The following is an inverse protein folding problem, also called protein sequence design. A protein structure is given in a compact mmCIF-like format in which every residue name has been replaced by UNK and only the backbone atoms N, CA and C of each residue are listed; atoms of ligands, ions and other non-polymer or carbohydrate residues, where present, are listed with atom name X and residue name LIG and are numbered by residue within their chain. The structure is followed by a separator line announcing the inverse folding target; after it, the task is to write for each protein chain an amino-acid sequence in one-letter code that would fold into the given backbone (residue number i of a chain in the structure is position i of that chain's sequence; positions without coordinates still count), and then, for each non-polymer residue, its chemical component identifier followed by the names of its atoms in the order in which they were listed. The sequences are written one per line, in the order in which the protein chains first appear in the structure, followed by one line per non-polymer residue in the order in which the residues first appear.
data_IF_113232461023
#
_entry.id   IF_113232461023
#
_cell.length_a   1.000
_cell.length_b   1.000
_cell.length_c   1.000
_cell.angle_alpha   90.00
_cell.angle_beta   90.00
_cell.angle_gamma   90.00
#
_symmetry.space_group_name_H-M   'P 1'
#
loop_
_entity.id
_entity.type
_entity.pdbx_description
1 polymer ?
#
# COMPACT_ATOMS: atom_id res chain seq x y z
N UNK A 1 9.67 -17.86 -20.70
CA UNK A 1 8.43 -16.50 -20.82
C UNK A 1 9.32 -16.54 -19.01
N UNK A 2 10.11 -15.50 -19.14
CA UNK A 2 9.83 -14.87 -17.41
C UNK A 2 8.84 -14.84 -16.60
N UNK A 3 8.10 -14.94 -15.42
CA UNK A 3 7.30 -15.04 -14.63
C UNK A 3 7.94 -14.46 -13.03
N UNK A 4 7.37 -13.96 -12.68
CA UNK A 4 7.81 -13.57 -11.35
C UNK A 4 6.48 -13.78 -10.59
N UNK A 5 6.15 -14.01 -9.38
CA UNK A 5 5.02 -14.23 -8.51
C UNK A 5 5.64 -13.62 -7.04
N UNK A 6 4.85 -12.53 -6.54
CA UNK A 6 5.34 -12.04 -5.39
C UNK A 6 4.10 -12.33 -4.25
N UNK A 7 4.58 -12.49 -3.67
CA UNK A 7 3.38 -12.88 -2.39
C UNK A 7 3.23 -11.12 -1.27
N UNK A 8 2.14 -10.73 -1.69
CA UNK A 8 1.86 -9.38 -1.26
C UNK A 8 1.25 -9.19 0.26
N UNK A 9 1.91 -9.05 1.07
CA UNK A 9 1.80 -8.73 2.32
C UNK A 9 0.73 -7.52 2.31
N UNK A 10 -0.52 -7.92 3.41
CA UNK A 10 -1.56 -6.51 3.90
C UNK A 10 -0.98 -5.96 4.51
N UNK A 11 -1.41 -5.04 5.30
CA UNK A 11 -2.07 -4.30 6.54
C UNK A 11 -2.96 -3.91 7.52
N UNK A 12 -2.94 -4.27 8.87
CA UNK A 12 -3.59 -3.78 9.73
C UNK A 12 -3.53 -2.54 10.25
N UNK A 13 -3.83 -1.45 10.24
CA UNK A 13 -3.84 -0.30 11.27
C UNK A 13 -4.68 0.04 11.83
N UNK A 14 -3.82 0.21 13.09
CA UNK A 14 -4.33 0.21 14.46
C UNK A 14 -4.34 1.72 14.67
N UNK A 15 -4.15 2.49 14.58
CA UNK A 15 -4.61 3.88 14.89
C UNK A 15 -3.08 5.15 14.41
N UNK A 16 -4.04 6.46 14.07
CA UNK A 16 -3.07 7.49 13.38
C UNK A 16 -2.77 8.01 14.68
N UNK A 17 -1.31 8.48 14.76
CA UNK A 17 -0.39 9.07 16.39
C UNK A 17 -0.73 10.62 16.21
N UNK A 18 -0.13 11.21 15.95
CA UNK A 18 -0.01 13.17 15.49
C UNK A 18 -1.43 13.71 14.78
N UNK A 19 -2.50 13.45 15.25
CA UNK A 19 -3.98 13.86 14.50
C UNK A 19 -3.98 15.37 15.01
N UNK A 20 -3.43 15.70 15.95
CA UNK A 20 -3.58 17.38 16.46
C UNK A 20 -2.85 18.41 15.41
N UNK A 21 -3.00 19.99 15.41
CA UNK A 21 -2.24 20.46 14.55
C UNK A 21 -1.64 20.96 15.56
N UNK A 22 0.06 20.58 15.15
CA UNK A 22 1.56 21.49 15.74
C UNK A 22 2.31 21.29 14.68
N UNK A 23 3.74 22.00 14.41
CA UNK A 23 4.40 22.50 13.73
C UNK A 23 5.47 21.14 13.43
N UNK A 24 5.60 20.77 14.35
CA UNK A 24 6.65 19.59 14.38
C UNK A 24 6.25 18.56 13.39
N UNK A 25 5.25 17.42 14.20
CA UNK A 25 4.99 16.08 13.15
C UNK A 25 3.69 15.93 13.30
N UNK A 26 3.43 15.41 11.69
CA UNK A 26 1.75 14.97 11.72
C UNK A 26 1.51 13.69 11.11
N UNK A 27 0.50 13.22 11.33
CA UNK A 27 -0.29 11.61 10.81
C UNK A 27 1.00 10.40 11.69
N UNK A 28 1.65 9.64 11.28
CA UNK A 28 2.53 8.63 11.87
C UNK A 28 1.23 7.72 12.06
N UNK A 29 1.51 6.23 12.36
CA UNK A 29 0.92 5.01 12.27
C UNK A 29 1.60 3.72 13.04
N UNK A 30 0.62 3.22 14.13
CA UNK A 30 0.10 2.02 14.50
C UNK A 30 0.03 0.84 13.49
N UNK A 31 1.17 -0.18 13.31
CA UNK A 31 0.35 -1.29 12.56
C UNK A 31 1.11 -2.80 12.29
N UNK A 32 0.92 -3.76 11.79
CA UNK A 32 1.29 -4.88 11.42
C UNK A 32 0.91 -5.27 9.72
N UNK A 33 2.01 -6.02 9.26
CA UNK A 33 2.01 -6.65 8.41
C UNK A 33 0.88 -7.98 8.48
N UNK A 34 0.16 -8.36 7.30
CA UNK A 34 -0.56 -9.78 7.21
C UNK A 34 -0.85 -10.69 6.03
N UNK A 35 -0.95 -11.77 6.29
CA UNK A 35 -0.81 -11.99 5.05
C UNK A 35 -2.19 -13.30 5.01
N UNK A 36 -2.71 -12.59 3.90
CA UNK A 36 -3.92 -13.68 3.68
C UNK A 36 -3.66 -14.26 2.37
N UNK A 37 -2.74 -14.96 1.95
CA UNK A 37 -2.44 -15.65 0.76
C UNK A 37 -2.65 -14.45 -0.73
N UNK A 38 -2.50 -13.80 -0.58
CA UNK A 38 -2.52 -12.54 -1.19
C UNK A 38 -1.44 -12.69 -2.45
N UNK A 39 -1.90 -13.17 -3.53
CA UNK A 39 -0.24 -13.15 -4.49
C UNK A 39 -0.35 -11.93 -5.82
N UNK A 40 0.66 -11.55 -6.55
CA UNK A 40 0.24 -10.88 -7.95
C UNK A 40 1.53 -11.92 -8.30
N UNK A 41 1.14 -12.25 -9.81
CA UNK A 41 1.55 -13.19 -11.03
C UNK A 41 1.94 -12.04 -11.84
N UNK A 42 2.79 -11.61 -12.09
CA UNK A 42 3.42 -11.03 -13.27
C UNK A 42 3.87 -11.77 -14.36
N UNK A 43 3.91 -11.59 -15.56
CA UNK A 43 4.62 -11.87 -16.86
C UNK A 43 4.73 -10.90 -17.57
N UNK A 44 6.08 -10.88 -18.54
CA UNK A 44 6.55 -9.88 -19.88
C UNK A 44 5.67 -9.88 -20.63
N UNK A 45 5.32 -8.63 -20.47
CA UNK A 45 4.27 -8.05 -22.05
C UNK A 45 4.68 -7.44 -22.69
N UNK A 46 4.59 -6.78 -24.13
CA UNK A 46 4.74 -5.31 -24.60
C UNK A 46 3.65 -4.25 -23.87
N UNK A 47 2.77 -4.49 -23.48
CA UNK A 47 1.94 -3.56 -22.62
C UNK A 47 1.65 -3.45 -21.28
N UNK A 48 1.26 -2.75 -20.19
CA UNK A 48 0.80 -2.95 -18.59
C UNK A 48 -0.38 -3.15 -18.51
N UNK A 49 -0.90 -3.93 -18.30
CA UNK A 49 -2.38 -4.70 -17.76
C UNK A 49 -2.45 -5.46 -16.96
N UNK A 50 -3.91 -5.35 -16.15
CA UNK A 50 -4.50 -6.58 -15.56
C UNK A 50 -5.47 -7.39 -15.63
N UNK A 51 -5.08 -8.49 -15.82
CA UNK A 51 -6.30 -9.63 -16.28
C UNK A 51 -5.70 -11.00 -15.75
N UNK A 52 -7.70 -11.65 -15.25
CA UNK A 52 -8.22 -11.18 -14.86
C UNK A 52 -8.71 -10.17 -13.75
N UNK A 53 -9.19 -8.76 -13.80
CA UNK A 53 -9.75 -8.13 -12.87
C UNK A 53 -10.92 -8.27 -12.52
N UNK A 54 -11.16 -7.88 -11.25
CA UNK A 54 -12.68 -8.14 -10.26
C UNK A 54 -13.31 -6.46 -10.51
N UNK A 55 -14.24 -6.37 -11.07
CA UNK A 55 -15.08 -5.03 -11.16
C UNK A 55 -14.89 -3.90 -9.99
N UNK A 56 -14.67 -4.35 -8.72
CA UNK A 56 -14.81 -3.61 -7.37
C UNK A 56 -12.66 -3.07 -7.73
N UNK A 57 -11.61 -3.96 -7.94
CA UNK A 57 -10.64 -3.29 -8.00
C UNK A 57 -10.38 -2.71 -9.16
N UNK A 58 -11.29 -2.75 -10.28
CA UNK A 58 -10.67 -1.95 -11.57
C UNK A 58 -10.44 -0.49 -11.47
N UNK A 59 -11.04 0.62 -10.69
CA UNK A 59 -10.63 2.23 -10.41
C UNK A 59 -9.14 1.92 -9.80
N UNK A 60 -8.98 1.10 -9.15
CA UNK A 60 -7.40 0.91 -8.43
C UNK A 60 -6.56 0.26 -9.30
N UNK A 61 -6.60 -0.57 -10.05
CA UNK A 61 -5.98 -1.29 -11.19
C UNK A 61 -5.90 -0.29 -12.47
N UNK A 62 -6.88 0.73 -12.70
CA UNK A 62 -7.07 1.42 -13.89
C UNK A 62 -5.41 2.70 -13.73
N UNK A 63 -5.89 3.07 -12.21
CA UNK A 63 -4.82 3.77 -11.55
C UNK A 63 -3.11 3.33 -11.19
N UNK A 64 -3.12 2.16 -11.26
CA UNK A 64 -1.85 1.59 -10.95
C UNK A 64 -1.49 1.22 -12.60
N UNK A 65 -1.95 1.06 -13.75
CA UNK A 65 -1.27 0.65 -15.45
C UNK A 65 -1.23 2.31 -15.32
N UNK A 66 -1.64 3.58 -15.49
CA UNK A 66 -1.37 4.63 -15.33
C UNK A 66 0.24 5.10 -14.56
N UNK A 67 0.20 4.77 -13.81
CA UNK A 67 1.89 5.36 -12.86
C UNK A 67 2.74 4.21 -13.24
N UNK A 68 2.45 2.90 -13.79
CA UNK A 68 3.46 2.03 -14.17
C UNK A 68 3.93 2.41 -15.51
N UNK A 69 2.74 2.85 -16.43
CA UNK A 69 3.42 3.19 -17.67
C UNK A 69 4.28 4.37 -17.83
N UNK A 70 4.13 5.46 -16.56
CA UNK A 70 5.03 6.72 -16.16
C UNK A 70 6.55 5.99 -15.84
N UNK A 71 6.36 4.83 -14.59
CA UNK A 71 7.69 4.50 -14.35
C UNK A 71 8.35 3.86 -15.58
N UNK A 72 7.62 3.46 -16.65
CA UNK A 72 8.25 2.49 -17.52
C UNK A 72 8.82 3.22 -18.74
N UNK A 73 8.37 4.76 -18.70
CA UNK A 73 9.14 5.60 -19.69
C UNK A 73 9.89 6.12 -18.77
N UNK A 74 9.80 6.64 -18.07
CA UNK A 74 10.83 7.73 -16.99
C UNK A 74 12.49 6.67 -16.82
N UNK A 75 12.11 5.52 -16.68
CA UNK A 75 13.04 4.50 -16.24
C UNK A 75 13.62 3.97 -17.69
N UNK A 76 12.75 4.32 -19.10
CA UNK A 76 13.06 3.94 -20.38
C UNK A 76 12.95 2.08 -20.51
N UNK A 77 11.96 1.59 -19.23
CA UNK A 77 12.07 0.13 -19.48
C UNK A 77 11.62 -0.21 -20.55
N UNK A 78 11.91 -1.59 -21.20
CA UNK A 78 12.03 -2.09 -23.19
C UNK A 78 10.40 -3.12 -22.69
N UNK A 79 10.26 -3.67 -21.70
CA UNK A 79 8.96 -4.36 -21.35
C UNK A 79 7.68 -3.72 -20.65
N UNK A 80 6.50 -3.87 -20.84
CA UNK A 80 5.58 -3.75 -19.59
C UNK A 80 5.12 -5.51 -19.06
N UNK A 81 4.04 -5.08 -18.21
CA UNK A 81 3.79 -6.22 -17.05
C UNK A 81 2.21 -6.62 -17.85
N UNK A 82 2.29 -7.92 -18.04
CA UNK A 82 0.79 -8.20 -17.48
C UNK A 82 0.83 -9.05 -16.26
N UNK A 83 0.00 -8.59 -16.05
CA UNK A 83 -0.73 -9.03 -14.34
C UNK A 83 -1.55 -9.54 -13.99
N UNK A 84 -1.89 -11.00 -13.13
CA UNK A 84 -3.30 -11.32 -12.30
C UNK A 84 -3.12 -11.45 -11.09
N UNK A 85 -4.47 -11.17 -10.25
CA UNK A 85 -3.94 -10.88 -8.74
C UNK A 85 -5.24 -12.39 -8.14
N UNK A 86 -4.47 -13.07 -7.44
CA UNK A 86 -4.85 -14.01 -6.28
C UNK A 86 -5.19 -14.29 -5.22
N UNK A 87 -6.31 -14.28 -4.65
CA UNK A 87 -7.06 -14.14 -3.28
C UNK A 87 -6.92 -12.48 -3.27
N UNK A 88 -6.87 -11.87 -4.02
CA UNK A 88 -7.35 -10.03 -3.32
C UNK A 88 -8.20 -9.92 -2.50
N UNK A 89 -7.83 -9.06 -1.60
CA UNK A 89 -9.00 -8.71 -0.96
C UNK A 89 -9.72 -7.54 -1.30
N UNK A 90 -11.04 -7.78 -1.28
CA UNK A 90 -11.88 -6.66 -1.59
C UNK A 90 -11.11 -5.27 -1.22
N UNK A 91 -11.26 -3.99 -2.11
CA UNK A 91 -11.05 -2.68 -1.72
C UNK A 91 -12.04 -2.37 -0.53
N UNK A 92 -11.59 -1.36 0.17
CA UNK A 92 -11.41 -0.56 1.30
C UNK A 92 -12.33 -1.31 2.73
N UNK A 93 -11.61 -2.55 2.83
CA UNK A 93 -12.11 -3.22 3.92
C UNK A 93 -11.08 -3.21 5.33
N UNK A 94 -10.06 -2.19 5.03
CA UNK A 94 -8.86 -1.52 6.06
C UNK A 94 -7.66 -2.41 6.11
N UNK A 95 -7.47 -3.29 4.98
CA UNK A 95 -6.52 -3.86 4.87
C UNK A 95 -5.58 -3.14 4.45
N UNK A 96 -5.32 -2.05 3.58
CA UNK A 96 -4.72 -1.20 2.61
C UNK A 96 -4.16 -1.73 1.61
N UNK A 97 -5.29 -2.97 0.87
CA UNK A 97 -4.66 -3.48 -0.83
C UNK A 97 -4.11 -2.49 -1.61
N UNK A 98 -4.43 -1.26 -1.63
CA UNK A 98 -4.40 0.02 -2.81
C UNK A 98 -2.54 0.16 -2.97
N UNK A 99 -2.55 0.23 -1.33
CA UNK A 99 -0.69 0.55 -1.48
C UNK A 99 0.21 -0.70 -1.63
N UNK A 100 -0.32 -1.77 -1.40
CA UNK A 100 0.26 -3.14 -1.29
C UNK A 100 -0.14 -3.58 -2.44
N UNK A 101 -0.92 -3.31 -3.62
CA UNK A 101 -1.15 -3.64 -5.23
C UNK A 101 -0.07 -2.52 -5.81
N UNK A 102 -0.01 -1.41 -5.24
CA UNK A 102 0.86 -0.35 -6.37
C UNK A 102 2.18 -0.67 -6.27
N UNK A 103 3.05 -1.21 -4.62
CA UNK A 103 3.86 -1.70 -4.52
C UNK A 103 4.74 -3.11 -5.49
N UNK A 104 3.29 -4.00 -5.28
CA UNK A 104 3.69 -5.29 -5.78
C UNK A 104 3.69 -5.08 -7.15
N UNK A 105 3.04 -4.61 -7.70
CA UNK A 105 3.07 -4.08 -9.34
C UNK A 105 4.19 -3.11 -9.86
N UNK A 106 4.27 -2.03 -8.98
CA UNK A 106 6.27 -1.73 -9.28
C UNK A 106 7.39 -2.63 -9.15
N UNK A 107 7.16 -3.38 -8.33
CA UNK A 107 8.27 -4.44 -7.88
C UNK A 107 8.63 -5.16 -9.30
N UNK A 108 6.88 -6.16 -9.45
CA UNK A 108 7.16 -6.82 -10.86
C UNK A 108 7.35 -6.63 -12.33
N UNK A 109 7.14 -5.11 -11.89
CA UNK A 109 7.80 -4.43 -13.64
C UNK A 109 9.30 -3.97 -13.75
N UNK A 110 9.66 -3.90 -12.39
CA UNK A 110 10.97 -3.96 -11.99
C UNK A 110 12.12 -5.13 -12.59
N UNK A 111 11.41 -6.16 -11.66
CA UNK A 111 11.79 -7.40 -11.96
C UNK A 111 11.92 -7.97 -12.93
N UNK A 112 10.58 -7.77 -14.09
CA UNK A 112 10.68 -7.96 -14.95
C UNK A 112 11.72 -8.22 -16.01
N UNK A 113 11.76 -6.48 -15.54
CA UNK A 113 12.97 -5.78 -17.00
C UNK A 113 14.12 -5.67 -16.35
N UNK A 114 14.10 -6.48 -15.12
CA UNK A 114 15.78 -6.74 -14.34
C UNK A 114 16.63 -5.73 -14.33
N UNK A 115 16.03 -4.52 -13.48
CA UNK A 115 15.89 -3.53 -12.97
C UNK A 115 16.15 -3.84 -11.50
N UNK A 116 17.51 -2.65 -11.37
CA UNK A 116 18.32 -2.97 -9.59
C UNK A 116 17.28 -2.20 -8.87
N UNK A 117 16.70 -2.33 -7.89
CA UNK A 117 15.97 -1.23 -7.05
C UNK A 117 16.53 -1.77 -5.34
N UNK A 118 15.85 -0.84 -4.75
CA UNK A 118 16.06 -0.63 -3.21
C UNK A 118 15.10 -0.41 -3.03
N UNK A 119 14.41 -0.80 -1.87
CA UNK A 119 12.60 -0.68 -0.66
C UNK A 119 12.35 0.80 -1.05
N UNK A 120 13.60 2.01 -0.84
CA UNK A 120 13.47 3.06 -0.34
C UNK A 120 12.60 3.69 -1.88
N UNK A 121 13.79 3.15 -3.15
CA UNK A 121 13.50 3.90 -4.41
C UNK A 121 11.76 3.34 -4.94
N UNK A 122 11.76 1.87 -4.13
CA UNK A 122 10.11 1.43 -5.28
C UNK A 122 9.27 2.17 -3.96
N UNK A 123 9.69 2.82 -2.97
CA UNK A 123 8.97 3.22 -1.49
C UNK A 123 7.99 4.91 -2.43
N UNK A 124 9.07 5.46 -3.08
CA UNK A 124 9.37 6.69 -3.60
C UNK A 124 8.48 6.61 -5.21
N UNK A 125 8.84 5.45 -5.40
CA UNK A 125 8.16 5.28 -6.87
C UNK A 125 6.98 4.78 -6.74
N UNK A 126 6.26 4.43 -5.72
CA UNK A 126 4.80 3.84 -5.07
C UNK A 126 4.41 5.33 -5.33
N UNK A 127 4.15 6.50 -4.90
CA UNK A 127 3.80 7.97 -4.69
C UNK A 127 2.88 7.86 -3.29
N UNK A 128 3.14 6.72 -2.55
CA UNK A 128 2.35 6.34 -1.59
C UNK A 128 2.94 6.84 -0.42
N UNK A 129 1.93 7.01 1.08
CA UNK A 129 2.93 6.98 2.33
C UNK A 129 2.67 8.34 3.06
N UNK A 130 1.53 9.46 1.97
CA UNK A 130 1.21 10.92 2.57
C UNK A 130 1.03 10.97 4.05
N UNK A 131 0.37 9.92 5.02
CA UNK A 131 -0.18 9.74 5.73
C UNK A 131 0.85 8.75 7.08
N UNK A 132 0.46 7.63 6.82
CA UNK A 132 1.15 6.92 7.32
C UNK A 132 2.45 5.86 6.82
N UNK A 133 3.18 5.58 7.29
CA UNK A 133 4.37 4.39 6.69
C UNK A 133 4.25 3.02 7.01
N UNK A 134 2.90 2.57 7.59
CA UNK A 134 2.97 1.68 7.87
C UNK A 134 3.32 0.08 6.78
N UNK A 135 2.16 0.50 6.04
CA UNK A 135 1.82 -0.19 4.56
C UNK A 135 3.17 0.25 3.67
N UNK A 136 4.02 0.90 4.24
CA UNK A 136 5.41 1.24 3.24
C UNK A 136 6.06 0.25 3.68
N UNK A 137 6.74 0.31 5.11
CA UNK A 137 7.74 -0.25 5.31
C UNK A 137 7.48 -2.19 5.50
N UNK A 138 6.01 -2.30 5.88
CA UNK A 138 5.12 -3.82 5.97
C UNK A 138 5.39 -4.26 5.33
N UNK A 139 5.34 -3.58 4.18
CA UNK A 139 5.95 -4.56 2.74
C UNK A 139 7.12 -5.24 2.75
N UNK A 140 8.25 -4.93 2.68
CA UNK A 140 9.56 -5.12 2.72
C UNK A 140 9.82 -6.05 4.05
N UNK A 141 9.17 -5.65 5.26
CA UNK A 141 9.82 -6.09 6.81
C UNK A 141 8.91 -7.05 7.55
N UNK A 142 7.83 -6.54 7.04
CA UNK A 142 6.54 -7.73 7.60
C UNK A 142 6.54 -7.63 9.18
N UNK A 143 5.72 -8.12 9.91
CA UNK A 143 5.69 -8.02 11.34
C UNK A 143 5.37 -6.21 11.87
N UNK A 144 4.98 -5.91 13.26
CA UNK A 144 4.97 -4.58 13.48
C UNK A 144 5.80 -3.47 13.40
N UNK A 145 5.19 -2.56 12.95
CA UNK A 145 5.62 -1.29 12.27
C UNK A 145 4.99 -0.09 13.10
N UNK A 146 5.98 0.85 13.68
CA UNK A 146 5.97 2.06 14.32
C UNK A 146 6.48 3.18 13.57
N UNK A 147 5.73 4.25 12.77
CA UNK A 147 6.16 5.14 12.39
C UNK A 147 5.97 6.71 12.88
N UNK A 148 6.54 7.30 13.01
CA UNK A 148 6.51 8.61 13.13
C UNK A 148 5.39 9.90 12.49
N UNK A 149 5.45 10.06 10.99
CA UNK A 149 4.70 9.85 10.15
C UNK A 149 5.69 11.01 9.40
N UNK A 150 5.18 12.08 9.18
CA UNK A 150 5.73 13.27 8.22
C UNK A 150 6.11 14.33 9.30
N UNK A 151 7.28 15.10 8.45
CA UNK A 151 7.12 16.85 9.05
C UNK A 151 5.64 17.54 8.64
N UNK A 152 5.59 17.92 9.83
CA UNK A 152 4.12 18.84 9.64
C UNK A 152 4.29 20.07 8.88
N UNK A 153 3.43 20.46 7.70
CA UNK A 153 3.65 21.72 7.04
C UNK A 153 2.04 22.52 7.40
N UNK A 154 1.87 22.45 8.56
CA UNK A 154 0.19 22.93 8.96
C UNK A 154 -0.74 22.95 8.21
N UNK A 155 -0.59 21.78 7.80
CA UNK A 155 -2.14 21.40 6.57
C UNK A 155 -3.19 20.52 7.04
N UNK A 156 -3.79 20.64 6.55
CA UNK A 156 -4.83 19.48 7.11
C UNK A 156 -4.79 18.27 6.58
N UNK A 157 -5.05 17.41 7.49
CA UNK A 157 -5.06 16.13 7.24
C UNK A 157 -5.87 15.97 6.43
N UNK A 158 -5.18 14.97 5.10
CA UNK A 158 -5.52 14.20 4.43
C UNK A 158 -5.51 12.64 4.17
N UNK A 159 -6.54 11.88 3.59
CA UNK A 159 -6.04 10.27 3.44
C UNK A 159 -4.95 10.12 2.04
N UNK A 160 -4.02 9.00 2.39
CA UNK A 160 -2.89 8.84 1.89
C UNK A 160 -2.85 8.10 0.54
N UNK A 161 -4.27 8.46 -0.09
CA UNK A 161 -5.09 8.11 -1.40
C UNK A 161 -4.54 9.74 -2.35
N UNK A 162 -4.69 10.79 -1.55
CA UNK A 162 -4.76 12.40 -2.37
C UNK A 162 -3.29 12.86 -1.43
N UNK A 163 -2.71 12.24 -0.80
CA UNK A 163 -1.02 13.14 -0.87
C UNK A 163 -0.23 11.64 -1.02
N UNK A 164 0.15 13.26 -1.91
CA UNK A 164 1.91 12.26 -2.57
C UNK A 164 2.66 12.54 -1.39
N UNK A 165 3.92 11.59 -0.55
CA UNK A 165 4.62 12.18 0.08
C UNK A 165 5.60 12.82 -0.45
N UNK A 166 6.43 14.15 0.05
CA UNK A 166 7.67 14.25 -0.08
C UNK A 166 8.65 13.96 0.64
N UNK A 167 8.33 13.04 1.01
CA UNK A 167 9.57 12.26 2.11
C UNK A 167 8.95 11.17 2.59
N UNK A 168 9.13 9.67 2.77
CA UNK A 168 9.04 8.14 3.72
C UNK A 168 8.71 8.81 4.89
N UNK A 169 7.23 8.36 5.59
CA UNK A 169 7.05 8.30 6.74
C UNK A 169 8.54 7.90 7.53
N UNK A 170 9.08 8.19 8.72
CA UNK A 170 9.99 7.91 9.69
C UNK A 170 9.72 6.92 10.33
N UNK A 171 10.05 5.58 10.41
CA UNK A 171 9.90 4.11 10.62
C UNK A 171 10.78 4.47 12.37
N UNK A 172 10.41 4.65 13.23
CA UNK A 172 10.47 4.28 14.74
C UNK A 172 11.16 3.54 15.15
N UNK A 173 10.25 2.05 14.65
CA UNK A 173 10.66 0.72 15.19
C UNK A 173 9.91 -0.31 14.08
N UNK A 174 10.24 -1.42 13.94
CA UNK A 174 10.19 -2.59 13.18
C UNK A 174 10.34 -3.80 14.39
N UNK A 175 9.49 -4.59 14.20
CA UNK A 175 9.67 -6.03 14.91
C UNK A 175 8.66 -6.87 14.60
N UNK A 176 9.39 -8.36 14.67
CA UNK A 176 8.44 -9.78 14.43
C UNK A 176 7.18 -9.61 15.30
N UNK A 177 5.94 -9.91 14.91
CA UNK A 177 4.76 -10.76 15.47
C UNK A 177 4.96 -12.04 16.00
N UNK A 178 5.03 -12.00 17.86
CA UNK A 178 5.34 -13.27 18.18
C UNK A 178 3.81 -13.99 18.94
N UNK A 179 2.68 -13.58 18.64
CA UNK A 179 1.81 -14.01 19.01
C UNK A 179 0.77 -14.84 18.20
N UNK A 180 1.69 -15.58 17.31
CA UNK A 180 0.46 -16.68 16.61
C UNK A 180 -0.18 -16.15 15.27
N UNK A 181 -1.12 -16.76 15.06
CA UNK A 181 -1.97 -17.14 14.34
C UNK A 181 -3.57 -15.63 14.62
N UNK A 182 -3.96 -15.18 13.65
CA UNK A 182 -4.77 -13.93 13.85
C UNK A 182 -5.94 -14.43 12.61
N UNK A 183 -7.10 -14.35 13.14
CA UNK A 183 -8.58 -14.28 12.68
C UNK A 183 -9.01 -12.87 12.48
N UNK A 184 -9.90 -12.95 10.89
CA UNK A 184 -10.20 -11.75 11.11
C UNK A 184 -11.82 -11.57 11.04
N UNK A 185 -12.53 -11.02 11.72
CA UNK A 185 -14.07 -11.27 11.97
C UNK A 185 -13.97 -9.79 10.78
N UNK A 186 -14.69 -10.10 10.05
CA UNK A 186 -15.29 -8.74 9.09
C UNK A 186 -17.10 -9.16 9.14
N UNK A 187 -17.24 -8.07 10.33
CA UNK A 187 -18.61 -8.02 10.59
C UNK A 187 -19.60 -7.68 8.89
N UNK A 188 -20.16 -8.38 8.60
CA UNK A 188 -21.22 -8.23 7.50
C UNK A 188 -22.17 -6.74 7.52
N UNK A 189 -22.45 -6.37 8.42
CA UNK A 189 -23.24 -5.59 9.20
C UNK A 189 -22.78 -4.11 7.99
N UNK A 190 -23.67 -3.25 7.85
CA UNK A 190 -23.65 -2.41 7.03
C UNK A 190 -24.37 -1.18 7.46
N UNK A 191 -25.04 -1.23 8.86
CA UNK A 191 -25.44 -0.08 9.67
C UNK A 191 -24.82 0.42 11.02
N UNK A 192 -23.92 1.57 10.91
CA UNK A 192 -23.34 2.10 12.15
C UNK A 192 -24.83 3.37 12.62
N UNK A 193 -25.43 2.89 13.34
CA UNK A 193 -26.69 4.17 14.16
C UNK A 193 -25.62 4.64 15.12
N UNK A 194 -24.96 5.56 15.38
CA UNK A 194 -25.34 6.66 16.17
C UNK A 194 -26.30 7.38 17.14
N UNK A 195 -27.38 6.78 17.47
CA UNK A 195 -28.54 7.07 18.01
C UNK A 195 -28.57 8.12 19.24
N UNK A 196 -27.46 9.07 19.31
CA UNK A 196 -27.35 9.51 20.46
C UNK A 196 -26.99 11.52 19.40
N UNK A 197 -27.74 12.02 19.90
CA UNK A 197 -27.49 13.34 19.37
C UNK A 197 -26.55 13.66 20.39
N UNK A 198 -25.08 14.26 19.57
CA UNK A 198 -24.35 14.52 20.39
C UNK A 198 -25.28 16.14 20.71
N UNK A 199 -25.26 16.28 21.82
CA UNK A 199 -25.47 17.58 22.91
C UNK A 199 -24.56 18.56 23.08
N UNK A 200 -24.12 19.54 21.65
CA UNK A 200 -23.54 20.39 21.97
C UNK A 200 -24.24 22.19 22.98
#
# INVERSE_FOLDING_TARGET
MQKVSISVPLRLHFNLIAMHQCSFRCNGGFGMAVDTGFKLIGKKSSIIEFKPASQELRPTLDRIVIKLEQIRKDLKLPHGLEACLYNAPLPHIGLGSGTAITLAAIEALLIINRYDYTSQFLQVLSGRGGTSGVGLHSYFTGGFVFDTGIQSENKPHLPSALVEPNKIPTLLFQKSYPFGDIVFLYPSCHLFSSSTPLSL
#
